data_IF_289999638057
#
_entry.id   IF_289999638057
#
_cell.length_a   1.000
_cell.length_b   1.000
_cell.length_c   1.000
_cell.angle_alpha   90.00
_cell.angle_beta   90.00
_cell.angle_gamma   90.00
#
_symmetry.space_group_name_H-M   'P 1'
#
loop_
_entity.id
_entity.type
_entity.pdbx_description
1 polymer ?
#
# COMPACT_ATOMS: atom_id res chain seq x y z
N UNK A 1 -0.96 -23.79 0.56
CA UNK A 1 -1.73 -23.28 -0.72
C UNK A 1 -1.21 -22.16 -1.13
N UNK A 2 -0.16 -22.05 -2.58
CA UNK A 2 1.14 -21.38 -3.25
C UNK A 2 0.37 -20.13 -2.69
N UNK A 3 1.21 -18.95 -1.97
CA UNK A 3 1.11 -17.44 -2.63
C UNK A 3 1.12 -17.16 -3.83
N UNK A 4 1.72 -17.57 -5.01
CA UNK A 4 2.31 -17.87 -6.29
C UNK A 4 0.83 -16.78 -6.94
N UNK A 5 0.99 -15.72 -6.60
CA UNK A 5 -0.23 -14.81 -7.54
C UNK A 5 -0.53 -13.17 -7.73
N UNK A 6 -0.23 -12.60 -5.97
CA UNK A 6 -0.53 -11.41 -5.30
C UNK A 6 0.62 -11.06 -4.72
N UNK A 7 1.34 -9.86 -5.61
CA UNK A 7 2.59 -8.90 -5.52
C UNK A 7 3.34 -9.23 -3.87
N UNK A 8 3.50 -10.04 -3.87
CA UNK A 8 5.37 -10.13 -2.97
C UNK A 8 6.03 -8.80 -3.68
N UNK A 9 6.18 -8.38 -2.27
CA UNK A 9 6.95 -7.50 -1.68
C UNK A 9 8.21 -7.56 -2.96
N UNK A 10 8.24 -6.55 -3.89
CA UNK A 10 9.57 -6.77 -4.79
C UNK A 10 10.77 -6.24 -4.37
N UNK A 11 11.00 -6.77 -2.97
CA UNK A 11 12.91 -6.44 -2.29
C UNK A 11 12.96 -8.23 -1.56
N UNK A 12 14.20 -8.54 -2.05
CA UNK A 12 15.00 -9.43 -1.51
C UNK A 12 15.21 -9.04 -0.30
N UNK A 13 14.10 -7.69 0.58
CA UNK A 13 14.26 -7.38 1.64
C UNK A 13 13.22 -7.76 2.74
N UNK A 14 12.37 -8.21 2.61
CA UNK A 14 11.38 -8.96 3.26
C UNK A 14 10.88 -10.33 3.47
N UNK A 15 10.50 -10.94 4.53
CA UNK A 15 10.23 -12.26 4.47
C UNK A 15 8.64 -13.02 5.48
N UNK A 16 8.42 -13.43 4.44
CA UNK A 16 6.73 -13.57 4.23
C UNK A 16 6.41 -14.02 5.93
N UNK A 17 6.95 -14.37 6.68
CA UNK A 17 6.55 -14.51 8.36
C UNK A 17 6.50 -13.23 8.81
N UNK A 18 7.41 -12.71 8.68
CA UNK A 18 7.80 -11.24 9.38
C UNK A 18 7.05 -9.34 8.40
N UNK A 19 6.79 -9.82 7.29
CA UNK A 19 5.47 -9.21 7.18
C UNK A 19 4.46 -9.61 7.35
N UNK A 20 4.18 -11.21 7.27
CA UNK A 20 2.71 -11.29 8.26
C UNK A 20 2.52 -11.02 9.69
N UNK A 21 3.39 -10.88 10.36
CA UNK A 21 3.47 -10.45 11.60
C UNK A 21 3.20 -8.75 11.80
N UNK A 22 4.12 -8.71 10.63
CA UNK A 22 4.02 -6.61 11.29
C UNK A 22 2.63 -6.45 10.18
N UNK A 23 2.12 -6.66 9.85
CA UNK A 23 1.15 -6.24 9.10
C UNK A 23 0.00 -6.47 10.24
N UNK A 24 0.13 -7.65 10.73
CA UNK A 24 -1.43 -7.98 11.64
C UNK A 24 -0.61 -6.87 12.79
N UNK A 25 -0.07 -6.33 13.46
CA UNK A 25 0.48 -5.56 14.22
C UNK A 25 -0.08 -4.47 13.56
N UNK A 26 0.40 -3.37 12.80
CA UNK A 26 0.14 -2.34 11.91
C UNK A 26 -1.37 -2.07 11.58
N UNK A 27 -1.89 -3.35 11.04
CA UNK A 27 -3.32 -3.07 11.33
C UNK A 27 -4.65 -3.29 12.32
N UNK A 28 -3.82 -3.75 13.35
CA UNK A 28 -4.95 -3.55 15.32
C UNK A 28 -4.49 -2.25 15.64
N UNK A 29 -3.82 -1.44 14.76
CA UNK A 29 -3.46 0.02 15.31
C UNK A 29 -4.10 1.09 14.16
N UNK A 30 -4.12 0.98 13.08
CA UNK A 30 -4.77 1.48 11.82
C UNK A 30 -5.82 0.93 11.03
N UNK A 31 -6.51 -0.02 11.85
CA UNK A 31 -7.54 -0.37 10.82
C UNK A 31 -8.38 0.38 10.61
N UNK A 32 -8.74 1.62 10.86
CA UNK A 32 -9.62 2.68 10.35
C UNK A 32 -8.97 3.04 8.71
N UNK A 33 -7.71 3.47 8.90
CA UNK A 33 -7.00 3.36 7.88
C UNK A 33 -7.13 2.52 6.76
N UNK A 34 -7.00 1.15 7.07
CA UNK A 34 -7.34 0.33 6.11
C UNK A 34 -8.73 0.12 5.91
N UNK A 35 -9.68 0.56 6.63
CA UNK A 35 -10.82 0.34 5.92
C UNK A 35 -11.50 1.48 5.19
N UNK A 36 -10.73 2.62 5.34
CA UNK A 36 -10.88 3.49 4.24
C UNK A 36 -10.02 3.28 2.93
N UNK A 37 -9.10 3.32 2.96
CA UNK A 37 -8.22 2.21 1.69
C UNK A 37 -8.94 1.59 0.51
N UNK A 38 -9.45 0.67 1.90
CA UNK A 38 -10.34 -0.08 0.98
C UNK A 38 -11.22 -0.09 0.54
N UNK A 39 -12.11 0.73 0.90
CA UNK A 39 -13.38 1.15 0.35
C UNK A 39 -13.39 2.36 -0.83
N UNK A 40 -11.93 3.05 -0.79
CA UNK A 40 -11.82 3.63 -1.88
C UNK A 40 -10.96 2.51 -3.09
N UNK A 41 -10.44 1.56 -3.03
CA UNK A 41 -9.76 0.70 -4.19
C UNK A 41 -10.59 -0.32 -4.16
N UNK A 42 -11.87 -1.15 -3.36
CA UNK A 42 -12.77 -2.46 -3.73
C UNK A 42 -13.42 -2.16 -3.50
N UNK A 43 -13.80 -1.37 -2.67
CA UNK A 43 -15.46 -0.99 -3.04
C UNK A 43 -16.38 -1.84 -1.76
N UNK A 44 -17.25 -1.42 -1.56
CA UNK A 44 -17.80 -2.15 -0.14
C UNK A 44 -18.53 -3.63 -0.30
N UNK A 45 -18.32 -4.17 -1.68
CA UNK A 45 -19.02 -5.56 -1.97
C UNK A 45 -17.81 -6.04 -1.91
N UNK A 46 -16.80 -6.01 -2.49
CA UNK A 46 -15.28 -7.04 -2.82
C UNK A 46 -14.66 -7.32 -1.21
N UNK A 47 -14.83 -6.33 -0.65
CA UNK A 47 -13.46 -6.86 0.75
C UNK A 47 -14.16 -8.18 1.20
N UNK A 48 -15.12 -8.41 1.18
CA UNK A 48 -15.80 -10.04 1.48
C UNK A 48 -15.04 -11.11 0.73
N UNK A 49 -14.92 -10.77 -0.23
CA UNK A 49 -14.83 -11.84 -1.86
C UNK A 49 -13.02 -11.74 -1.95
N UNK A 50 -12.43 -11.25 -1.01
CA UNK A 50 -10.92 -10.63 -1.60
C UNK A 50 -9.96 -11.29 -0.02
N UNK A 51 -10.07 -12.16 -0.06
CA UNK A 51 -9.04 -13.18 1.67
C UNK A 51 -8.23 -12.12 1.94
N UNK A 52 -6.89 -11.58 1.01
CA UNK A 52 -5.49 -11.39 1.30
C UNK A 52 -5.80 -9.38 0.95
N UNK A 53 -7.08 -9.10 1.17
CA UNK A 53 -6.97 -7.52 0.85
C UNK A 53 -5.87 -6.52 1.66
N UNK A 54 -5.86 -7.01 2.83
CA UNK A 54 -4.88 -6.79 3.94
C UNK A 54 -3.37 -6.34 3.21
N UNK A 55 -3.07 -7.36 2.66
CA UNK A 55 -1.81 -7.60 1.61
C UNK A 55 -1.78 -6.80 0.82
N UNK A 56 -2.65 -6.63 -0.49
CA UNK A 56 -2.90 -5.46 -1.44
C UNK A 56 -3.06 -4.27 -1.12
N UNK A 57 -3.82 -3.79 0.30
CA UNK A 57 -3.33 -2.41 0.47
C UNK A 57 -2.65 -2.33 0.82
N UNK A 58 -1.62 -3.10 1.82
CA UNK A 58 -0.28 -2.67 2.04
C UNK A 58 0.59 -2.54 1.01
N UNK A 59 0.60 -3.18 -0.48
CA UNK A 59 1.30 -3.16 -1.60
C UNK A 59 1.15 -2.31 -2.22
N UNK A 60 0.12 -1.53 -2.48
CA UNK A 60 -0.12 -0.05 -2.79
C UNK A 60 0.60 0.86 -2.02
N UNK A 61 0.33 1.10 -0.72
CA UNK A 61 0.82 1.29 -0.15
C UNK A 61 2.76 2.16 0.11
N UNK A 62 3.10 0.79 -0.28
CA UNK A 62 4.35 0.71 -0.39
C UNK A 62 4.82 1.27 -1.75
N UNK A 63 4.47 0.76 -2.93
CA UNK A 63 4.23 1.62 -4.31
C UNK A 63 3.85 2.87 -4.03
N UNK A 64 3.34 3.85 -3.31
CA UNK A 64 2.94 5.13 -2.62
C UNK A 64 3.94 5.93 -2.33
N UNK A 65 4.89 5.05 -1.17
CA UNK A 65 5.69 5.58 -0.70
C UNK A 65 7.20 5.71 -1.32
N UNK A 66 7.57 4.73 -2.49
CA UNK A 66 8.55 4.64 -3.69
C UNK A 66 8.40 5.40 -4.70
N UNK A 67 7.05 5.91 -4.99
CA UNK A 67 6.69 6.53 -6.07
C UNK A 67 6.63 7.97 -5.66
N UNK A 68 6.30 8.86 -4.28
CA UNK A 68 7.24 9.40 -3.85
C UNK A 68 8.60 10.00 -2.91
N UNK A 69 8.95 9.15 -3.13
CA UNK A 69 10.85 8.59 -3.28
C UNK A 69 11.49 9.14 -4.32
N UNK A 70 10.59 8.72 -5.57
CA UNK A 70 10.61 9.01 -6.98
C UNK A 70 10.46 10.73 -7.68
N UNK A 71 9.41 10.82 -7.32
CA UNK A 71 8.63 11.94 -7.33
C UNK A 71 9.07 13.35 -6.31
N UNK A 72 9.73 12.93 -5.50
CA UNK A 72 10.94 13.66 -4.38
C UNK A 72 12.39 13.78 -4.74
N UNK A 73 13.11 12.94 -5.76
CA UNK A 73 14.25 12.97 -6.26
C UNK A 73 15.39 12.11 -5.29
N UNK A 74 14.11 11.60 -4.38
CA UNK A 74 15.20 11.04 -3.42
C UNK A 74 15.73 9.10 -4.25
N UNK A 75 14.83 8.89 -4.94
CA UNK A 75 15.38 7.96 -6.07
C UNK A 75 15.57 8.03 -7.23
N UNK A 76 16.02 7.69 -8.52
CA UNK A 76 16.45 7.63 -9.64
C UNK A 76 15.16 6.85 -10.17
N UNK A 77 14.30 7.60 -11.03
CA UNK A 77 12.92 6.72 -11.87
C UNK A 77 13.58 5.54 -12.38
N UNK A 78 12.87 4.21 -12.51
CA UNK A 78 12.73 3.18 -13.38
C UNK A 78 12.31 3.51 -14.25
N UNK A 79 12.46 2.71 -15.52
CA UNK A 79 11.79 2.45 -16.59
C UNK A 79 10.03 2.33 -16.81
N UNK A 80 9.94 1.96 -15.26
CA UNK A 80 8.24 1.94 -14.89
C UNK A 80 7.63 2.77 -14.12
N UNK A 81 8.77 3.44 -13.27
CA UNK A 81 7.88 4.54 -12.93
C UNK A 81 6.79 5.58 -12.95
N UNK A 82 6.83 5.62 -14.80
CA UNK A 82 5.69 6.67 -15.04
C UNK A 82 4.07 5.65 -15.49
N UNK A 83 4.63 4.53 -15.45
CA UNK A 83 3.16 3.98 -15.65
C UNK A 83 2.72 3.24 -13.84
N UNK A 84 3.76 3.12 -13.22
CA UNK A 84 3.57 2.88 -11.43
C UNK A 84 2.61 4.13 -11.28
N UNK A 85 2.98 5.12 -11.21
CA UNK A 85 2.56 6.80 -11.31
C UNK A 85 0.88 6.72 -11.61
N UNK A 86 0.60 6.36 -12.77
CA UNK A 86 -0.26 6.76 -13.60
C UNK A 86 -1.30 5.68 -12.85
N UNK A 87 -0.86 4.73 -12.73
CA UNK A 87 -1.70 3.36 -12.46
C UNK A 87 -2.03 4.10 -10.54
N UNK A 88 -1.53 4.43 -9.44
CA UNK A 88 -1.18 5.40 -8.51
C UNK A 88 -2.39 5.90 -8.58
N UNK A 89 -2.89 6.78 -9.62
CA UNK A 89 -3.30 8.22 -9.86
C UNK A 89 -4.57 7.89 -10.10
N UNK A 90 -4.52 7.17 -10.78
CA UNK A 90 -5.98 6.00 -11.58
C UNK A 90 -7.20 5.39 -10.28
N UNK A 91 -5.92 4.41 -9.69
CA UNK A 91 -6.74 4.11 -8.75
C UNK A 91 -7.12 4.90 -7.76
N UNK A 92 -6.56 5.76 -7.34
CA UNK A 92 -7.01 6.84 -6.20
C UNK A 92 -8.02 7.81 -7.06
N UNK A 93 -7.78 8.42 -7.59
CA UNK A 93 -8.93 9.62 -8.35
C UNK A 93 -9.76 8.80 -8.47
N UNK A 94 -10.00 7.86 -9.02
CA UNK A 94 -11.94 7.10 -9.71
C UNK A 94 -12.42 7.96 -8.30
N UNK A 95 -13.64 7.99 -8.60
CA UNK A 95 -14.88 8.69 -8.33
C UNK A 95 -14.49 9.86 -7.12
N UNK A 96 -13.61 10.27 -6.95
CA UNK A 96 -12.84 11.56 -5.97
C UNK A 96 -13.29 13.09 -6.99
N UNK A 97 -13.84 14.18 -5.89
CA UNK A 97 -14.32 14.58 -6.47
C UNK A 97 -13.50 16.13 -5.97
N UNK A 98 -12.55 15.98 -5.92
CA UNK A 98 -11.53 16.99 -4.86
C UNK A 98 -10.01 16.37 -5.13
N UNK A 99 -9.07 17.48 -5.49
CA UNK A 99 -7.68 17.63 -5.01
C UNK A 99 -7.15 16.56 -3.38
N UNK A 100 -7.55 17.58 -3.00
CA UNK A 100 -8.44 17.11 -0.94
C UNK A 100 -8.38 15.55 -1.12
N UNK A 101 -9.29 15.15 -1.29
CA UNK A 101 -9.18 13.68 -1.40
C UNK A 101 -7.91 12.86 -1.66
N UNK A 102 -7.70 13.19 -2.84
CA UNK A 102 -6.45 12.34 -3.58
C UNK A 102 -5.19 12.50 -2.32
N UNK A 103 -5.23 13.63 -2.11
CA UNK A 103 -4.10 14.18 -1.19
C UNK A 103 -4.09 13.36 -0.21
N UNK A 104 -5.28 13.29 0.84
CA UNK A 104 -5.69 12.41 2.20
C UNK A 104 -5.53 10.92 1.69
N UNK A 105 -5.53 10.53 1.10
CA UNK A 105 -5.57 8.89 0.59
C UNK A 105 -4.17 8.84 0.44
N UNK A 106 -3.34 9.31 -0.20
CA UNK A 106 -2.11 9.10 -0.67
C UNK A 106 -1.12 9.69 0.74
N UNK A 107 -1.13 10.22 1.42
CA UNK A 107 -0.52 10.99 2.77
C UNK A 107 -1.29 9.26 3.38
N UNK A 108 -2.27 9.18 3.63
CA UNK A 108 -2.79 7.97 4.55
C UNK A 108 -1.58 6.24 3.98
N UNK A 109 -1.84 6.47 2.86
CA UNK A 109 -1.04 5.36 2.03
C UNK A 109 0.47 5.32 2.43
N UNK A 110 1.15 6.65 2.23
CA UNK A 110 2.63 6.92 2.67
C UNK A 110 3.00 6.56 4.34
N UNK A 111 1.88 6.88 5.07
CA UNK A 111 2.26 6.79 6.60
C UNK A 111 2.16 5.39 6.99
N UNK A 112 0.92 4.75 6.11
CA UNK A 112 0.98 3.08 6.70
C UNK A 112 2.17 2.44 6.15
N UNK A 113 2.66 2.79 4.80
CA UNK A 113 3.97 1.92 4.55
C UNK A 113 5.23 2.36 5.39
N UNK A 114 5.03 3.75 5.84
CA UNK A 114 6.71 4.03 6.89
C UNK A 114 6.10 3.16 8.33
N UNK A 115 5.08 3.42 8.59
CA UNK A 115 4.91 2.34 9.77
C UNK A 115 4.90 1.00 9.41
N UNK A 116 4.83 0.54 8.27
CA UNK A 116 4.63 -0.75 8.70
C UNK A 116 6.44 -1.23 8.35
N UNK A 117 7.31 -0.40 7.73
CA UNK A 117 8.82 -0.49 7.67
C UNK A 117 9.63 -0.64 8.91
N UNK A 118 9.25 0.51 9.85
CA UNK A 118 9.56 0.57 11.35
C UNK A 118 8.98 -0.62 12.21
N UNK A 119 7.85 -1.59 11.87
CA UNK A 119 7.41 -2.16 12.86
C UNK A 119 8.07 -3.57 12.35
N UNK A 120 8.63 -3.83 11.12
CA UNK A 120 9.44 -4.88 10.53
C UNK A 120 10.48 -4.71 11.14
N UNK A 121 11.60 -3.48 10.94
CA UNK A 121 12.66 -3.50 11.41
C UNK A 121 12.67 -3.87 12.60
N UNK A 122 11.65 -3.55 13.92
CA UNK A 122 11.64 -3.90 14.99
C UNK A 122 11.79 -5.96 15.37
N UNK A 123 10.77 -5.85 14.95
CA UNK A 123 10.86 -7.79 14.74
C UNK A 123 11.75 -8.59 14.48
N UNK A 124 12.49 -9.31 14.97
CA UNK A 124 13.63 -10.28 15.31
C UNK A 124 13.19 -11.04 13.77
#
# INVERSE_FOLDING_TARGET
MSIQGMYMLNTSQYTEEKIHESLELLYMDRKNEFRELSQVFLGKKKLSEMPNWKEFILNFCLDVENSFKTWNGKVQPSTTSPQKALTILRQVGNNMTSMNQLTHILNISYNLSAEFKEIYKRLK
#
